data_IF_517963165497
#
_entry.id   IF_517963165497
#
_cell.length_a   1.000
_cell.length_b   1.000
_cell.length_c   1.000
_cell.angle_alpha   90.00
_cell.angle_beta   90.00
_cell.angle_gamma   90.00
#
_symmetry.space_group_name_H-M   'P 1'
#
loop_
_entity.id
_entity.type
_entity.pdbx_description
1 polymer ?
#
# COMPACT_ATOMS: atom_id res chain seq x y z
N UNK A 1 7.78 4.72 5.60
CA UNK A 1 7.64 2.88 6.02
C UNK A 1 7.18 2.14 4.69
N UNK A 2 7.45 1.29 4.23
CA UNK A 2 6.72 -0.08 3.22
C UNK A 2 7.15 -1.38 4.23
N UNK A 3 5.88 -1.65 4.43
CA UNK A 3 5.77 -3.46 5.31
C UNK A 3 5.38 -3.97 3.96
N UNK A 4 6.56 -4.65 3.29
CA UNK A 4 6.20 -5.90 2.65
C UNK A 4 7.18 -5.62 1.21
N UNK A 5 8.27 -6.46 0.94
CA UNK A 5 9.17 -6.13 -0.25
C UNK A 5 9.12 -7.07 -1.55
N UNK A 6 7.92 -7.31 -1.80
CA UNK A 6 7.78 -7.75 -3.62
C UNK A 6 8.50 -6.65 -4.27
N UNK A 7 8.95 -7.52 -5.59
CA UNK A 7 9.19 -7.04 -6.80
C UNK A 7 7.90 -6.29 -7.41
N UNK A 8 6.62 -6.34 -7.00
CA UNK A 8 5.65 -5.99 -7.93
C UNK A 8 4.98 -4.48 -6.75
N UNK A 9 5.40 -4.35 -6.03
CA UNK A 9 4.34 -3.30 -5.29
C UNK A 9 5.48 -2.79 -4.10
N UNK A 10 5.91 -3.25 -3.05
CA UNK A 10 6.92 -2.63 -1.85
C UNK A 10 8.27 -2.32 -2.64
N UNK A 11 9.39 -3.06 -3.41
CA UNK A 11 10.68 -2.56 -4.12
C UNK A 11 10.42 -1.58 -4.97
N UNK A 12 9.31 -1.40 -6.27
CA UNK A 12 9.28 -0.28 -6.95
C UNK A 12 8.84 0.96 -6.51
N UNK A 13 7.74 1.04 -5.57
CA UNK A 13 7.15 1.88 -4.91
C UNK A 13 7.85 2.35 -4.03
N UNK A 14 9.08 1.73 -3.39
CA UNK A 14 9.71 2.22 -2.50
C UNK A 14 10.97 3.30 -3.07
N UNK A 15 11.36 3.09 -4.26
CA UNK A 15 12.70 3.63 -4.74
C UNK A 15 12.13 4.93 -5.77
N UNK A 16 10.60 4.61 -6.08
CA UNK A 16 10.10 5.94 -6.67
C UNK A 16 9.84 6.88 -5.71
N UNK A 17 9.71 6.78 -4.29
CA UNK A 17 9.43 7.56 -3.21
C UNK A 17 10.91 8.36 -2.71
N UNK A 18 12.22 7.47 -3.05
CA UNK A 18 13.45 7.81 -2.54
C UNK A 18 13.64 8.61 -3.68
N UNK A 19 13.30 8.80 -5.27
CA UNK A 19 13.39 9.83 -5.96
C UNK A 19 13.07 10.82 -5.66
N UNK A 20 11.74 10.74 -5.00
CA UNK A 20 11.22 12.06 -4.69
C UNK A 20 11.79 12.70 -2.65
N UNK A 21 12.92 12.36 -2.82
CA UNK A 21 13.63 12.84 -1.67
C UNK A 21 12.90 12.47 -0.18
N UNK A 22 12.04 11.20 -0.24
CA UNK A 22 11.52 10.40 0.82
C UNK A 22 12.38 9.34 1.40
N UNK A 23 12.64 9.60 2.88
CA UNK A 23 13.54 8.91 3.78
C UNK A 23 12.63 7.59 3.78
N UNK A 24 12.96 6.38 2.79
CA UNK A 24 12.37 5.04 3.10
C UNK A 24 13.15 4.14 3.89
N UNK A 25 12.14 3.50 4.78
CA UNK A 25 12.30 1.99 5.44
C UNK A 25 11.93 1.31 4.45
N UNK A 26 12.44 -0.17 4.53
CA UNK A 26 11.29 -1.48 3.56
C UNK A 26 11.80 -2.14 5.09
N UNK A 27 10.33 -2.86 5.57
CA UNK A 27 10.34 -3.47 6.64
C UNK A 27 9.52 -5.40 6.10
N UNK A 28 9.83 -6.22 6.37
CA UNK A 28 9.59 -7.80 6.21
C UNK A 28 9.19 -8.24 7.54
N UNK A 29 8.98 -9.77 7.05
CA UNK A 29 8.97 -10.89 8.01
C UNK A 29 10.34 -11.51 8.86
N UNK A 30 11.10 -10.48 8.56
CA UNK A 30 12.18 -10.62 9.42
C UNK A 30 13.03 -9.21 9.91
N UNK A 31 11.97 -8.25 10.20
CA UNK A 31 12.18 -6.99 11.04
C UNK A 31 11.86 -7.23 11.95
N UNK A 32 12.75 -6.60 12.59
CA UNK A 32 12.83 -6.80 14.61
C UNK A 32 11.48 -6.01 15.13
N UNK A 33 11.06 -5.65 16.05
CA UNK A 33 10.66 -4.70 16.42
C UNK A 33 10.03 -3.92 15.32
N UNK A 34 8.58 -4.70 14.87
CA UNK A 34 8.12 -3.95 13.49
C UNK A 34 7.44 -2.66 14.03
N UNK A 35 6.70 -2.65 15.14
CA UNK A 35 5.98 -1.54 16.05
C UNK A 35 6.49 -0.07 16.33
N UNK A 36 7.41 -1.01 16.68
CA UNK A 36 8.73 0.75 17.09
C UNK A 36 9.18 1.20 15.55
N UNK A 37 9.64 0.22 14.74
CA UNK A 37 10.04 0.97 13.74
C UNK A 37 8.69 1.33 12.69
N UNK A 38 7.40 1.43 12.77
CA UNK A 38 6.56 1.73 12.21
C UNK A 38 5.41 2.57 12.78
N UNK A 39 6.28 3.04 14.05
CA UNK A 39 5.82 3.79 15.19
C UNK A 39 6.47 5.46 14.48
N UNK A 40 7.62 5.24 14.08
CA UNK A 40 8.59 6.51 13.31
C UNK A 40 8.05 6.94 12.24
N UNK A 41 7.17 6.41 11.41
CA UNK A 41 6.80 6.85 10.40
C UNK A 41 5.85 8.07 10.38
N UNK A 42 6.15 8.70 9.27
CA UNK A 42 5.30 9.89 8.74
C UNK A 42 3.80 8.90 8.28
N UNK A 43 4.17 8.23 6.98
CA UNK A 43 3.45 6.80 6.19
C UNK A 43 3.75 5.60 6.39
N UNK A 44 2.84 4.85 6.15
CA UNK A 44 3.29 3.52 6.33
C UNK A 44 2.29 3.00 4.77
N UNK A 45 3.08 2.00 4.28
CA UNK A 45 2.48 1.53 2.85
C UNK A 45 2.86 -0.40 3.06
N UNK A 46 1.33 -0.75 3.70
CA UNK A 46 1.22 -2.10 3.62
C UNK A 46 1.34 -2.48 2.83
N UNK A 47 1.60 -3.08 1.83
CA UNK A 47 1.71 -4.64 1.40
C UNK A 47 2.59 -5.88 1.52
N UNK A 48 2.42 -6.55 2.49
CA UNK A 48 2.93 -7.39 2.95
C UNK A 48 2.10 -8.73 2.44
N UNK A 49 0.32 -8.65 2.76
CA UNK A 49 -0.38 -9.84 2.36
C UNK A 49 -0.90 -10.50 3.38
N UNK A 50 -0.60 -9.80 5.12
CA UNK A 50 -0.92 -10.41 6.12
C UNK A 50 -2.35 -9.83 7.22
N UNK A 51 -3.41 -10.41 6.55
CA UNK A 51 -4.18 -9.53 7.46
C UNK A 51 -5.00 -9.43 8.70
N UNK A 52 -4.60 -8.25 9.20
CA UNK A 52 -4.87 -7.38 10.71
C UNK A 52 -3.29 -7.39 11.28
N UNK A 53 -2.42 -7.82 10.41
CA UNK A 53 -0.90 -7.79 10.66
C UNK A 53 -0.49 -6.55 11.17
N UNK A 54 -1.33 -5.04 10.77
CA UNK A 54 -0.99 -3.59 11.26
C UNK A 54 -1.96 -3.61 12.39
N UNK A 55 -1.90 -3.76 13.87
CA UNK A 55 -2.96 -3.72 14.68
C UNK A 55 -2.40 -2.13 15.18
N UNK A 56 -3.27 -2.19 16.37
CA UNK A 56 -2.89 -0.69 17.18
C UNK A 56 -1.67 -0.58 18.04
N UNK A 57 -0.85 -1.52 18.34
CA UNK A 57 0.72 -1.48 18.20
C UNK A 57 1.36 -0.58 17.33
N UNK A 58 1.12 -0.95 16.08
CA UNK A 58 1.92 -0.64 15.02
C UNK A 58 1.95 0.60 14.68
N UNK A 59 0.62 1.95 15.34
CA UNK A 59 0.27 3.02 14.78
C UNK A 59 0.23 4.12 15.88
N UNK A 60 0.31 5.47 15.34
CA UNK A 60 0.29 6.51 16.13
C UNK A 60 -0.15 7.67 15.70
N UNK A 61 -0.66 8.70 16.33
CA UNK A 61 -1.58 10.00 15.70
C UNK A 61 -0.49 10.41 14.84
N UNK A 62 -1.18 11.11 13.82
CA UNK A 62 -0.15 12.13 13.10
C UNK A 62 -0.02 10.99 11.92
N UNK A 63 -0.17 10.15 11.39
CA UNK A 63 0.13 8.55 10.26
C UNK A 63 -0.85 8.83 9.00
N UNK A 64 -0.48 8.44 8.06
CA UNK A 64 -1.33 7.85 7.06
C UNK A 64 -0.94 6.78 6.47
N UNK A 65 -2.11 5.83 6.32
CA UNK A 65 -1.64 4.20 6.08
C UNK A 65 -2.55 4.17 4.73
N UNK A 66 -1.12 3.21 3.90
CA UNK A 66 -1.75 3.63 2.82
C UNK A 66 -1.80 1.78 2.30
N UNK A 67 -3.29 1.12 2.52
CA UNK A 67 -2.93 -0.43 2.40
C UNK A 67 -3.37 -0.65 1.25
N UNK A 68 -2.19 -1.59 0.46
CA UNK A 68 -2.58 -2.46 -0.77
C UNK A 68 -3.01 -3.24 -0.78
N UNK A 69 -2.78 -4.02 0.13
CA UNK A 69 -3.23 -5.62 0.74
C UNK A 69 -4.66 -5.92 -0.08
N UNK A 70 -4.81 -7.34 -0.34
CA UNK A 70 -6.19 -7.90 -0.93
C UNK A 70 -6.03 -8.68 -0.20
N UNK A 71 -6.49 -8.68 1.37
CA UNK A 71 -6.32 -10.60 1.65
C UNK A 71 -8.32 -11.03 1.84
N UNK A 72 -8.15 -12.63 1.17
CA UNK A 72 -9.77 -12.95 1.42
C UNK A 72 -10.15 -13.35 2.75
N UNK A 73 -11.13 -12.89 3.52
CA UNK A 73 -11.40 -12.90 5.03
C UNK A 73 -13.00 -14.16 4.60
N UNK A 74 -12.69 -15.06 5.03
CA UNK A 74 -13.48 -16.17 4.68
C UNK A 74 -14.52 -16.10 5.67
N UNK A 75 -14.44 -16.03 6.82
CA UNK A 75 -14.91 -15.19 8.21
C UNK A 75 -16.32 -14.24 7.94
N UNK A 76 -15.72 -13.41 7.17
CA UNK A 76 -16.56 -11.75 6.86
C UNK A 76 -16.92 -12.10 5.67
N UNK A 77 -16.38 -13.06 4.75
CA UNK A 77 -17.04 -13.35 2.99
C UNK A 77 -16.73 -12.03 2.46
N UNK A 78 -15.33 -11.32 2.26
CA UNK A 78 -14.91 -10.36 1.57
C UNK A 78 -13.12 -10.25 1.67
N UNK A 79 -12.91 -9.09 0.88
CA UNK A 79 -11.90 -9.04 1.20
C UNK A 79 -11.51 -7.68 2.04
N UNK A 80 -10.07 -7.96 2.88
CA UNK A 80 -9.72 -6.84 3.77
C UNK A 80 -8.74 -7.06 3.64
N UNK A 81 -8.09 -5.93 4.18
CA UNK A 81 -6.00 -5.03 3.99
C UNK A 81 -5.43 -6.01 5.10
N UNK A 82 -4.19 -5.73 5.18
CA UNK A 82 -3.40 -5.80 6.31
C UNK A 82 -3.95 -5.37 7.33
N UNK A 83 -3.82 -3.86 7.19
CA UNK A 83 -4.40 -3.55 8.55
C UNK A 83 -6.10 -3.90 9.00
N UNK A 84 -5.79 -3.67 10.59
CA UNK A 84 -7.03 -3.65 11.12
C UNK A 84 -7.60 -2.35 11.36
N UNK A 85 -8.73 -2.45 10.04
CA UNK A 85 -9.07 -0.84 9.86
C UNK A 85 -9.93 -0.01 10.59
N UNK A 86 -10.85 -0.67 11.60
CA UNK A 86 -10.97 -0.38 12.44
C UNK A 86 -10.36 0.39 13.71
N UNK A 87 -9.71 -0.31 14.09
CA UNK A 87 -8.82 -0.07 15.55
C UNK A 87 -7.59 1.28 14.47
N UNK A 88 -7.42 1.13 13.22
CA UNK A 88 -6.49 1.62 13.12
C UNK A 88 -6.99 3.15 12.67
N UNK A 89 -8.08 3.58 12.20
CA UNK A 89 -8.96 4.43 11.80
C UNK A 89 -9.30 5.31 12.95
N UNK A 90 -9.46 4.77 14.00
CA UNK A 90 -9.42 5.39 15.31
C UNK A 90 -8.44 6.25 15.94
N UNK A 91 -7.02 5.56 15.33
CA UNK A 91 -5.97 6.15 15.52
C UNK A 91 -5.28 7.50 14.80
N UNK A 92 -5.13 6.57 13.52
CA UNK A 92 -4.31 7.40 12.57
C UNK A 92 -5.57 8.83 11.68
N UNK A 93 -4.68 9.66 11.66
CA UNK A 93 -5.28 10.99 10.73
C UNK A 93 -5.71 10.25 9.24
N UNK A 94 -5.16 9.46 8.48
CA UNK A 94 -5.88 8.99 7.73
C UNK A 94 -5.37 7.27 6.89
N UNK A 95 -6.66 6.53 6.62
CA UNK A 95 -6.38 5.61 6.14
C UNK A 95 -6.93 4.79 4.98
N UNK A 96 -6.84 4.15 3.90
CA UNK A 96 -6.81 3.82 2.65
C UNK A 96 -8.15 2.49 3.13
N UNK A 97 -9.25 2.33 2.83
CA UNK A 97 -10.33 1.28 2.85
C UNK A 97 -9.78 0.07 2.05
N UNK A 98 -9.88 -1.08 2.55
CA UNK A 98 -10.37 -2.43 0.91
C UNK A 98 -11.16 -3.11 2.16
N UNK A 99 -12.12 -2.95 0.97
CA UNK A 99 -12.17 -2.47 -0.39
C UNK A 99 -12.69 -1.14 -0.70
N UNK A 100 -12.58 -0.66 -1.83
CA UNK A 100 -12.72 0.51 -2.14
C UNK A 100 -11.38 1.87 -1.90
N UNK A 101 -10.38 1.22 -1.40
CA UNK A 101 -9.12 2.39 -1.73
C UNK A 101 -8.23 2.40 -2.95
N UNK A 102 -6.82 1.64 -2.42
CA UNK A 102 -6.00 1.70 -3.28
C UNK A 102 -6.37 0.78 -4.61
N UNK A 103 -6.88 -0.48 -4.48
CA UNK A 103 -7.64 -1.29 -5.44
C UNK A 103 -8.35 -0.67 -7.19
N UNK A 104 -8.86 0.58 -6.37
CA UNK A 104 -9.98 1.47 -7.55
C UNK A 104 -9.25 2.21 -8.17
N UNK A 105 -8.06 2.63 -7.47
CA UNK A 105 -6.67 3.84 -8.26
C UNK A 105 -5.94 3.06 -9.08
N UNK A 106 -5.01 1.25 -9.01
CA UNK A 106 -5.05 0.65 -9.52
C UNK A 106 -5.35 0.68 -10.78
N UNK A 107 -6.58 0.11 -10.81
CA UNK A 107 -7.95 -0.21 -11.88
C UNK A 107 -8.06 0.61 -12.96
N UNK A 108 -8.16 2.24 -12.22
CA UNK A 108 -8.15 3.38 -13.05
C UNK A 108 -6.90 3.69 -14.01
N UNK A 109 -5.96 3.26 -13.53
CA UNK A 109 -4.55 3.64 -13.70
C UNK A 109 -3.90 2.55 -14.69
N UNK A 110 -4.47 1.47 -14.83
CA UNK A 110 -4.27 -0.12 -16.09
C UNK A 110 -5.15 0.57 -17.18
N UNK A 111 -6.41 1.32 -16.90
CA UNK A 111 -7.57 1.76 -17.96
C UNK A 111 -6.60 2.85 -18.45
N UNK A 112 -6.24 3.65 -17.89
CA UNK A 112 -5.64 4.86 -18.74
C UNK A 112 -3.98 4.33 -19.94
N UNK A 113 -3.73 3.60 -18.96
CA UNK A 113 -2.53 3.00 -19.60
C UNK A 113 -3.05 2.39 -20.73
N UNK A 114 -3.85 1.54 -20.88
CA UNK A 114 -4.58 0.80 -22.30
C UNK A 114 -4.68 1.74 -22.89
N UNK A 115 -5.02 2.79 -22.68
CA UNK A 115 -5.93 4.09 -23.82
C UNK A 115 -4.53 4.71 -24.15
N UNK A 116 -3.90 4.90 -23.32
CA UNK A 116 -2.47 5.83 -23.79
C UNK A 116 -1.42 4.76 -24.89
N UNK A 117 -1.97 3.52 -24.22
CA UNK A 117 -0.64 2.63 -25.15
C UNK A 117 -1.58 2.27 -26.54
N UNK A 118 -2.84 2.29 -26.80
CA UNK A 118 -3.39 1.86 -28.18
C UNK A 118 -3.57 3.84 -28.92
N UNK A 119 -3.54 5.17 -27.94
CA UNK A 119 -2.95 6.35 -29.01
C UNK A 119 -1.83 6.41 -29.00
N UNK A 120 -0.39 6.04 -28.32
CA UNK A 120 0.79 5.90 -29.40
C UNK A 120 0.91 4.75 -30.70
N UNK A 121 -0.19 3.81 -30.30
CA UNK A 121 0.09 3.00 -31.65
C UNK A 121 -0.13 3.21 -33.09
N UNK A 122 -1.83 4.34 -32.60
CA UNK A 122 -2.20 5.33 -34.08
C UNK A 122 -1.08 6.43 -34.17
N UNK A 123 -0.60 6.88 -33.34
CA UNK A 123 0.27 8.16 -33.70
C UNK A 123 1.64 7.73 -34.25
N UNK A 124 2.34 6.46 -33.98
CA UNK A 124 3.44 6.11 -34.37
C UNK A 124 2.95 5.09 -35.71
N UNK A 125 1.64 4.95 -36.39
CA UNK A 125 1.44 3.92 -37.48
C UNK A 125 2.17 4.63 -38.77
N UNK A 126 3.02 5.05 -38.76
CA UNK A 126 4.01 4.92 -39.82
C UNK A 126 5.64 4.12 -39.93
N UNK A 127 5.16 2.88 -39.95
CA UNK A 127 6.52 2.04 -40.39
C UNK A 127 6.22 1.93 -41.73
#
# INVERSE_FOLDING_TARGET
>A
IFIGRSPVVGRPAAMLLLERNATVTICHTRTRALSDVTCEADIIVSAAGAAGGLTAAHVRPGQTIIDVSANWDAAKNTIVGDADFDVAASIVDAITPVPGGVGAVTSAVLMRHVVQAAERTLEGGNL
#
